data_IF_216829882562
#
_entry.id   IF_216829882562
#
_cell.length_a   1.000
_cell.length_b   1.000
_cell.length_c   1.000
_cell.angle_alpha   90.00
_cell.angle_beta   90.00
_cell.angle_gamma   90.00
#
_symmetry.space_group_name_H-M   'P 1'
#
loop_
_entity.id
_entity.type
_entity.pdbx_description
1 polymer ?
#
# COMPACT_ATOMS: atom_id res chain seq x y z
N UNK A 1 -15.46 22.36 11.20
CA UNK A 1 -16.61 22.82 12.34
C UNK A 1 -17.85 22.25 10.95
N UNK A 2 -18.28 21.06 11.64
CA UNK A 2 -19.07 21.24 13.41
C UNK A 2 -20.46 20.50 13.08
N UNK A 3 -21.22 19.86 12.29
CA UNK A 3 -22.03 18.41 14.35
C UNK A 3 -22.97 19.46 14.45
N UNK A 4 -24.06 18.37 14.65
CA UNK A 4 -25.16 18.49 15.67
C UNK A 4 -26.35 19.53 15.17
N UNK A 5 -27.41 18.82 14.57
CA UNK A 5 -29.06 19.04 14.48
C UNK A 5 -29.87 18.42 13.34
N UNK A 6 -29.95 17.23 13.63
CA UNK A 6 -31.16 16.17 13.42
C UNK A 6 -31.94 15.73 14.33
N UNK A 7 -31.74 16.23 16.05
CA UNK A 7 -32.57 15.38 16.52
C UNK A 7 -34.31 16.40 16.71
N UNK A 8 -35.20 15.36 17.29
CA UNK A 8 -36.35 15.61 17.69
C UNK A 8 -37.45 16.07 16.76
N UNK A 9 -38.30 14.86 15.87
CA UNK A 9 -39.60 14.89 15.64
C UNK A 9 -40.08 13.58 16.51
N UNK A 10 -40.82 13.31 17.25
CA UNK A 10 -41.00 12.06 18.41
C UNK A 10 -42.11 11.74 17.19
N UNK A 11 -42.04 10.58 16.60
CA UNK A 11 -42.98 9.63 16.26
C UNK A 11 -42.38 8.24 16.80
N UNK A 12 -43.31 7.25 16.88
CA UNK A 12 -42.96 5.93 18.06
C UNK A 12 -42.15 5.13 17.14
N UNK A 13 -41.57 4.40 18.23
CA UNK A 13 -40.34 3.21 18.03
C UNK A 13 -41.14 1.95 17.04
N UNK A 14 -41.55 2.63 15.70
CA UNK A 14 -41.88 1.27 15.01
C UNK A 14 -40.38 0.56 14.29
N UNK A 15 -40.13 -0.58 14.61
CA UNK A 15 -39.00 -1.43 14.72
C UNK A 15 -39.35 -0.93 12.97
N UNK A 16 -38.11 -1.73 12.52
CA UNK A 16 -38.03 -1.68 10.90
C UNK A 16 -38.73 -2.78 10.52
N UNK A 17 -40.01 -3.06 9.84
CA UNK A 17 -40.67 -3.66 9.88
C UNK A 17 -40.30 -5.20 8.90
N UNK A 18 -39.51 -5.77 9.56
CA UNK A 18 -38.86 -6.96 8.55
C UNK A 18 -39.31 -7.07 7.03
N UNK A 19 -38.71 -6.40 5.95
CA UNK A 19 -39.57 -7.13 5.02
C UNK A 19 -39.20 -8.48 4.43
N UNK A 20 -40.08 -9.58 5.21
CA UNK A 20 -39.92 -10.37 4.76
C UNK A 20 -40.82 -11.06 3.93
N UNK A 21 -40.10 -10.71 2.02
CA UNK A 21 -40.82 -11.26 1.27
C UNK A 21 -39.64 -12.65 0.68
N UNK A 22 -39.54 -13.54 1.70
CA UNK A 22 -39.27 -15.31 1.24
C UNK A 22 -38.39 -15.70 2.64
N UNK A 23 -37.18 -14.79 3.26
CA UNK A 23 -36.17 -15.45 3.89
C UNK A 23 -36.24 -14.64 5.34
N UNK A 24 -35.28 -15.91 5.64
CA UNK A 24 -34.53 -15.33 7.01
C UNK A 24 -34.06 -14.19 7.29
N UNK A 25 -34.43 -13.96 8.27
CA UNK A 25 -34.25 -12.46 8.43
C UNK A 25 -33.24 -12.34 8.73
N UNK A 26 -31.47 -12.35 8.59
CA UNK A 26 -30.26 -12.86 9.29
C UNK A 26 -29.68 -11.29 10.08
N UNK A 27 -30.38 -10.18 10.04
CA UNK A 27 -29.84 -8.80 10.10
C UNK A 27 -30.13 -8.65 11.93
N UNK A 28 -29.34 -9.92 12.61
CA UNK A 28 -29.22 -9.90 14.23
C UNK A 28 -28.19 -8.86 14.58
N UNK A 29 -28.16 -8.53 15.86
CA UNK A 29 -26.71 -7.70 16.53
C UNK A 29 -25.95 -8.69 16.64
N UNK A 30 -25.71 -10.33 16.62
CA UNK A 30 -24.56 -11.32 16.27
C UNK A 30 -24.18 -10.90 14.83
N UNK A 31 -24.86 -10.63 13.46
CA UNK A 31 -24.19 -10.49 12.20
C UNK A 31 -23.73 -8.97 12.05
N UNK A 32 -23.85 -7.90 13.43
CA UNK A 32 -23.41 -7.03 12.96
C UNK A 32 -22.04 -6.57 13.63
N UNK A 33 -22.28 -7.83 14.83
CA UNK A 33 -21.44 -7.77 15.81
C UNK A 33 -19.98 -8.78 14.68
N UNK A 34 -20.23 -9.96 14.06
CA UNK A 34 -19.41 -10.55 13.01
C UNK A 34 -18.95 -9.60 11.90
N UNK A 35 -19.94 -8.51 11.64
CA UNK A 35 -19.30 -8.01 10.55
C UNK A 35 -18.06 -6.93 10.69
N UNK A 36 -18.20 -6.77 12.02
CA UNK A 36 -17.34 -5.82 12.54
C UNK A 36 -15.80 -5.87 12.99
N UNK A 37 -15.89 -7.91 12.94
CA UNK A 37 -14.53 -8.41 13.04
C UNK A 37 -13.81 -8.63 12.05
N UNK A 38 -14.67 -8.32 11.03
CA UNK A 38 -13.45 -7.87 9.62
C UNK A 38 -12.12 -7.87 9.97
N UNK A 39 -11.45 -8.39 9.75
CA UNK A 39 -9.59 -7.86 9.54
C UNK A 39 -9.57 -6.45 8.88
N UNK A 40 -8.96 -5.27 9.46
CA UNK A 40 -8.54 -4.13 9.03
C UNK A 40 -7.32 -4.16 8.25
N UNK A 41 -6.52 -4.22 7.04
CA UNK A 41 -5.32 -4.24 7.05
C UNK A 41 -4.35 -3.25 7.27
N UNK A 42 -5.33 -1.97 7.27
CA UNK A 42 -4.33 -0.86 7.59
C UNK A 42 -3.90 -0.38 9.14
N UNK A 43 -4.89 -1.58 10.10
CA UNK A 43 -4.86 -2.20 11.51
C UNK A 43 -3.21 -2.49 11.56
N UNK A 44 -3.07 -3.48 10.65
CA UNK A 44 -1.99 -4.68 10.78
C UNK A 44 -0.94 -3.85 9.88
N UNK A 45 -0.71 -2.83 9.32
CA UNK A 45 0.45 -2.33 8.77
C UNK A 45 0.58 -1.06 9.17
N UNK A 46 0.15 -0.75 10.48
CA UNK A 46 0.54 0.07 11.30
C UNK A 46 0.42 1.58 10.14
N UNK A 47 -0.58 1.95 9.52
CA UNK A 47 -0.33 2.65 8.15
C UNK A 47 -1.70 2.93 7.85
N UNK A 48 -2.61 3.58 8.11
CA UNK A 48 -3.88 4.12 7.59
C UNK A 48 -3.44 4.76 5.86
N UNK A 49 -4.56 4.35 4.72
CA UNK A 49 -5.01 4.65 3.37
C UNK A 49 -4.20 6.27 3.20
N UNK A 50 -4.46 7.06 4.22
CA UNK A 50 -4.31 8.80 4.07
C UNK A 50 -3.13 9.25 4.69
N UNK A 51 -2.22 7.90 4.79
CA UNK A 51 -0.66 8.52 5.39
C UNK A 51 -0.28 9.22 4.76
N UNK A 52 0.85 10.46 4.31
CA UNK A 52 1.36 10.88 3.64
C UNK A 52 2.38 10.40 2.90
N UNK A 53 2.70 11.27 1.29
CA UNK A 53 3.88 10.49 0.72
C UNK A 53 5.22 10.84 1.63
N UNK A 54 5.21 12.04 2.04
CA UNK A 54 6.57 13.07 2.59
C UNK A 54 6.38 13.42 3.58
N UNK A 55 6.86 13.72 4.29
CA UNK A 55 6.85 14.74 5.85
C UNK A 55 7.83 16.27 5.39
N UNK A 56 8.73 16.03 4.31
CA UNK A 56 9.96 17.45 4.64
C UNK A 56 10.44 17.22 5.86
N UNK A 57 10.76 15.96 6.83
CA UNK A 57 11.56 15.55 8.13
C UNK A 57 12.87 15.92 7.80
N UNK A 58 13.31 14.90 6.81
CA UNK A 58 14.38 14.26 6.64
C UNK A 58 15.31 15.65 6.05
N UNK A 59 16.67 15.32 6.42
CA UNK A 59 16.88 16.43 6.30
C UNK A 59 18.55 16.36 5.35
N UNK A 60 18.47 16.83 4.16
CA UNK A 60 20.03 15.86 3.03
C UNK A 60 20.76 17.47 3.21
N UNK A 61 22.28 16.86 2.82
CA UNK A 61 23.46 17.62 2.78
C UNK A 61 23.37 18.56 1.60
N UNK A 62 22.21 18.47 0.54
CA UNK A 62 22.27 19.04 -0.59
C UNK A 62 21.51 20.29 -0.34
N UNK A 63 20.49 20.43 0.34
CA UNK A 63 19.53 21.52 1.18
C UNK A 63 18.27 21.23 -0.20
N UNK A 64 18.06 20.19 -0.60
CA UNK A 64 16.64 19.85 -1.19
C UNK A 64 15.90 18.70 -0.40
N UNK A 65 14.90 19.02 -0.73
CA UNK A 65 13.92 18.06 0.06
C UNK A 65 13.91 16.46 -1.14
N UNK A 66 13.51 15.41 0.10
CA UNK A 66 13.58 14.02 -0.47
C UNK A 66 12.32 13.70 -2.22
N UNK A 67 11.36 14.56 -1.23
CA UNK A 67 10.54 14.77 -2.65
C UNK A 67 10.92 15.40 -4.18
N UNK A 68 12.10 16.45 -3.79
CA UNK A 68 12.42 17.29 -4.57
C UNK A 68 13.26 16.76 -5.62
N UNK A 69 14.33 15.62 -5.02
CA UNK A 69 15.37 15.00 -5.02
C UNK A 69 14.77 13.82 -5.44
N UNK A 70 13.25 12.93 -5.50
CA UNK A 70 12.49 12.03 -6.14
C UNK A 70 12.67 12.78 -7.68
N UNK A 71 12.58 13.99 -8.08
CA UNK A 71 12.19 14.54 -9.45
C UNK A 71 13.56 14.54 -10.02
N UNK A 72 14.62 14.44 -9.38
CA UNK A 72 16.14 14.58 -10.18
C UNK A 72 16.36 12.82 -10.43
N UNK A 73 15.77 11.83 -9.40
CA UNK A 73 15.82 10.74 -10.17
C UNK A 73 15.29 10.20 -11.08
N UNK A 74 13.58 10.89 -10.97
CA UNK A 74 12.75 10.20 -11.98
C UNK A 74 13.30 11.00 -13.74
N UNK A 75 13.97 12.37 -13.65
CA UNK A 75 14.97 12.45 -14.46
C UNK A 75 15.94 11.68 -14.80
N UNK A 76 16.85 11.03 -13.93
CA UNK A 76 18.30 10.21 -14.43
C UNK A 76 17.71 8.75 -14.54
N UNK A 77 16.33 8.56 -14.28
CA UNK A 77 15.97 6.82 -14.27
C UNK A 77 15.88 6.17 -15.79
N UNK A 78 15.77 6.83 -16.89
CA UNK A 78 16.14 6.44 -18.46
C UNK A 78 17.87 6.55 -19.10
N UNK A 79 18.63 5.13 -18.81
CA UNK A 79 20.12 5.46 -19.64
C UNK A 79 20.59 6.57 -20.33
N UNK A 80 19.63 6.55 -21.50
CA UNK A 80 19.85 7.51 -22.15
C UNK A 80 19.10 8.83 -22.27
N UNK A 81 18.63 9.57 -21.12
CA UNK A 81 18.09 10.67 -20.60
C UNK A 81 16.63 10.70 -21.28
N UNK A 82 15.48 11.54 -21.16
CA UNK A 82 14.69 12.17 -20.88
C UNK A 82 14.41 12.51 -22.05
N UNK A 83 13.40 12.90 -23.27
CA UNK A 83 13.20 14.29 -24.39
C UNK A 83 12.97 15.46 -23.41
N UNK A 84 13.70 16.16 -23.74
CA UNK A 84 13.64 17.80 -23.14
C UNK A 84 12.60 18.45 -22.97
N UNK A 85 11.31 17.68 -24.23
CA UNK A 85 10.05 18.23 -23.72
C UNK A 85 9.05 17.16 -23.69
N UNK A 86 9.88 16.94 -22.66
CA UNK A 86 8.80 15.35 -22.21
C UNK A 86 7.81 16.29 -20.83
N UNK A 87 6.75 16.04 -20.74
CA UNK A 87 5.89 16.50 -19.82
C UNK A 87 6.03 15.56 -18.74
N UNK A 88 6.06 16.22 -17.29
CA UNK A 88 6.48 16.06 -15.98
C UNK A 88 5.14 15.21 -15.18
N UNK A 89 5.29 13.64 -14.94
CA UNK A 89 3.97 13.05 -14.28
C UNK A 89 3.13 13.77 -13.54
N UNK A 90 1.62 13.68 -13.58
CA UNK A 90 1.09 14.38 -12.71
C UNK A 90 0.93 14.05 -11.11
N UNK A 91 1.84 12.97 -10.70
CA UNK A 91 2.07 13.00 -9.30
C UNK A 91 2.78 13.60 -8.37
N UNK A 92 3.67 14.25 -9.38
CA UNK A 92 4.99 15.25 -8.83
C UNK A 92 4.24 16.46 -8.41
N UNK A 93 3.05 16.89 -8.96
CA UNK A 93 1.80 18.04 -8.81
C UNK A 93 0.89 17.85 -7.69
N UNK A 94 0.31 16.66 -7.56
CA UNK A 94 -0.47 16.05 -7.03
C UNK A 94 -0.49 15.31 -5.49
N UNK A 95 0.62 14.41 -5.37
CA UNK A 95 0.96 13.53 -4.35
C UNK A 95 2.21 14.34 -3.74
N UNK A 96 2.83 15.24 -4.59
CA UNK A 96 4.21 15.53 -3.83
C UNK A 96 3.79 16.89 -3.92
N UNK A 97 3.30 17.76 -4.43
CA UNK A 97 2.58 18.90 -4.57
C UNK A 97 4.12 20.03 -4.78
N UNK A 98 4.82 19.75 -5.74
CA UNK A 98 5.84 20.32 -5.98
C UNK A 98 5.53 21.00 -7.49
N UNK A 99 6.31 22.25 -7.75
CA UNK A 99 6.70 23.20 -8.93
C UNK A 99 7.49 22.63 -9.60
N UNK A 100 7.41 21.81 -10.11
CA UNK A 100 8.19 20.44 -10.79
C UNK A 100 9.04 21.38 -11.90
N UNK A 101 8.05 22.33 -12.74
CA UNK A 101 9.41 22.88 -13.39
C UNK A 101 9.97 23.63 -13.34
N UNK A 102 9.53 24.83 -12.10
CA UNK A 102 10.28 25.77 -11.62
C UNK A 102 11.83 25.38 -10.81
N UNK A 103 11.33 23.58 -10.65
CA UNK A 103 12.77 22.59 -9.64
C UNK A 103 13.69 22.62 -10.97
N UNK A 104 12.98 22.03 -12.13
CA UNK A 104 13.49 21.27 -12.99
C UNK A 104 14.65 22.11 -13.39
N UNK A 105 14.04 23.37 -13.56
CA UNK A 105 15.35 24.82 -13.52
C UNK A 105 16.06 25.23 -12.72
N UNK A 106 15.60 24.92 -11.52
CA UNK A 106 16.76 24.58 -10.29
C UNK A 106 18.08 24.01 -10.34
N UNK A 107 17.37 22.65 -10.63
CA UNK A 107 18.33 21.62 -11.32
C UNK A 107 19.32 22.03 -12.31
N UNK A 108 18.96 22.07 -13.83
CA UNK A 108 19.88 23.07 -14.62
C UNK A 108 20.54 24.30 -14.16
N UNK A 109 20.23 25.27 -13.47
CA UNK A 109 20.92 26.36 -12.99
C UNK A 109 22.36 25.76 -11.64
N UNK A 110 21.90 24.48 -11.18
CA UNK A 110 23.05 24.03 -10.44
C UNK A 110 24.01 23.14 -11.29
N UNK A 111 23.69 22.83 -12.29
CA UNK A 111 24.80 21.97 -13.16
C UNK A 111 24.05 20.35 -12.70
N UNK A 112 22.90 19.54 -12.17
CA UNK A 112 22.65 19.14 -12.03
C UNK A 112 22.05 17.88 -13.44
N UNK A 113 21.26 18.96 -14.14
CA UNK A 113 20.89 18.50 -15.37
C UNK A 113 21.21 19.38 -16.55
N UNK A 114 21.53 18.80 -17.33
CA UNK A 114 21.57 19.60 -18.59
C UNK A 114 21.18 19.03 -20.04
N UNK A 115 20.50 19.74 -20.88
CA UNK A 115 20.28 19.47 -22.04
C UNK A 115 21.19 19.38 -23.09
N UNK A 116 20.75 18.37 -23.64
CA UNK A 116 22.03 17.31 -25.20
C UNK A 116 20.97 17.05 -26.08
N UNK A 117 21.14 17.38 -27.06
CA UNK A 117 20.46 17.81 -28.39
C UNK A 117 19.02 17.98 -27.73
N UNK A 118 18.36 17.07 -27.96
CA UNK A 118 17.18 16.69 -27.65
C UNK A 118 16.67 15.97 -26.40
N UNK A 119 17.18 15.78 -25.79
CA UNK A 119 17.76 15.20 -24.56
C UNK A 119 17.56 16.10 -23.12
N UNK A 120 17.26 15.89 -21.92
CA UNK A 120 17.95 16.29 -20.74
C UNK A 120 18.29 14.80 -19.91
N UNK A 121 19.77 15.04 -20.05
CA UNK A 121 20.64 14.27 -19.15
C UNK A 121 20.94 14.47 -17.48
N UNK A 122 21.48 13.82 -16.72
CA UNK A 122 22.02 14.00 -15.53
C UNK A 122 23.81 14.33 -16.21
N UNK A 123 24.04 15.47 -15.69
CA UNK A 123 25.35 15.77 -15.13
C UNK A 123 26.20 14.73 -14.39
N UNK A 124 27.65 14.84 -14.33
CA UNK A 124 28.31 13.98 -13.22
C UNK A 124 28.37 14.33 -11.86
N UNK A 125 27.75 15.63 -11.59
CA UNK A 125 27.22 16.18 -10.14
C UNK A 125 25.82 15.21 -10.25
N UNK A 126 25.14 15.38 -11.13
CA UNK A 126 23.57 15.05 -10.94
C UNK A 126 23.59 13.38 -10.70
N UNK A 127 24.61 12.86 -11.33
CA UNK A 127 24.82 10.89 -11.14
C UNK A 127 25.19 10.94 -9.25
N UNK A 128 26.17 11.49 -9.03
CA UNK A 128 26.12 11.17 -8.02
C UNK A 128 25.18 11.65 -6.81
N UNK A 129 24.24 12.22 -7.26
CA UNK A 129 22.84 12.82 -6.42
C UNK A 129 21.65 11.38 -6.81
N UNK A 130 21.91 11.19 -7.74
CA UNK A 130 21.15 9.98 -8.31
C UNK A 130 21.85 8.96 -7.69
N UNK A 131 23.06 8.47 -7.79
CA UNK A 131 22.94 7.06 -6.57
C UNK A 131 22.44 7.03 -5.37
N UNK A 132 23.33 8.61 -4.78
CA UNK A 132 22.54 8.58 -3.53
C UNK A 132 21.15 7.85 -2.55
N UNK A 133 20.35 8.67 -4.03
CA UNK A 133 18.89 8.74 -3.76
C UNK A 133 17.97 8.21 -4.70
N UNK A 134 18.56 6.62 -5.61
CA UNK A 134 17.55 6.32 -6.18
C UNK A 134 16.78 5.09 -5.44
N UNK A 135 17.00 4.76 -4.01
CA UNK A 135 15.74 4.37 -3.99
C UNK A 135 14.70 5.03 -3.32
N UNK A 136 14.54 6.30 -3.61
CA UNK A 136 13.35 6.90 -3.75
C UNK A 136 12.25 6.58 -4.63
N UNK A 137 12.96 6.12 -5.57
CA UNK A 137 12.02 5.59 -6.94
C UNK A 137 11.25 4.13 -6.22
N UNK A 138 12.19 3.66 -6.01
CA UNK A 138 11.63 2.27 -5.36
C UNK A 138 10.67 2.69 -3.86
N UNK A 139 10.57 3.62 -3.39
CA UNK A 139 9.73 3.54 -2.28
C UNK A 139 8.43 4.64 -2.80
N UNK A 140 8.46 5.25 -3.60
CA UNK A 140 7.25 6.10 -4.62
C UNK A 140 6.66 4.63 -5.25
N UNK A 141 7.44 3.81 -6.05
CA UNK A 141 7.11 2.82 -6.90
C UNK A 141 5.82 1.28 -5.96
N UNK A 142 5.98 1.31 -4.44
CA UNK A 142 5.24 0.55 -3.92
C UNK A 142 3.79 1.16 -4.06
N UNK A 143 2.80 0.60 -4.67
CA UNK A 143 0.95 0.60 -4.15
C UNK A 143 0.37 -0.03 -3.40
N UNK A 144 0.91 -1.04 -3.02
CA UNK A 144 0.40 -1.94 -1.41
C UNK A 144 0.54 -1.86 -0.56
N UNK A 145 1.16 -0.41 -0.16
CA UNK A 145 1.55 -0.33 1.20
C UNK A 145 2.18 1.15 1.44
N UNK A 146 1.01 2.08 2.21
CA UNK A 146 1.50 3.46 2.56
C UNK A 146 2.73 3.67 2.99
N UNK A 147 3.62 4.06 1.91
CA UNK A 147 5.27 4.57 1.97
C UNK A 147 5.26 6.08 2.27
N UNK A 148 6.60 6.37 2.75
CA UNK A 148 6.32 8.02 2.89
C UNK A 148 7.71 7.95 2.83
N UNK A 149 8.60 8.89 1.81
CA UNK A 149 9.85 9.13 1.47
C UNK A 149 11.06 9.18 2.80
N UNK A 150 10.35 10.16 3.62
CA UNK A 150 11.14 10.61 4.66
C UNK A 150 11.39 9.69 6.13
N UNK A 151 10.43 8.98 6.30
CA UNK A 151 10.54 7.93 6.92
C UNK A 151 11.15 6.61 6.71
N UNK A 152 10.40 6.10 5.23
CA UNK A 152 11.36 4.46 4.90
C UNK A 152 12.84 5.42 3.89
N UNK A 153 12.95 6.22 3.17
CA UNK A 153 14.36 6.22 2.93
C UNK A 153 15.60 6.48 3.28
N UNK A 154 15.73 6.78 4.81
CA UNK A 154 16.98 6.50 5.23
C UNK A 154 17.45 4.87 5.98
N UNK A 155 16.51 3.56 6.06
CA UNK A 155 16.51 2.53 6.19
C UNK A 155 16.12 2.04 5.54
N UNK A 156 16.03 2.48 3.96
CA UNK A 156 15.08 1.80 2.51
C UNK A 156 15.99 0.18 2.68
N UNK A 157 15.72 -0.74 2.69
CA UNK A 157 16.10 -2.04 2.45
C UNK A 157 15.10 -2.76 1.76
N UNK A 158 15.01 -3.14 0.19
CA UNK A 158 13.90 -3.80 -0.80
C UNK A 158 13.86 -4.85 -0.46
N UNK A 159 14.51 -5.47 -0.09
CA UNK A 159 15.08 -6.97 0.16
C UNK A 159 13.62 -7.27 1.43
N UNK A 160 14.59 -6.55 2.54
CA UNK A 160 13.31 -6.84 4.27
C UNK A 160 12.30 -6.28 3.66
N UNK A 161 12.17 -4.84 3.10
CA UNK A 161 10.47 -4.23 3.12
C UNK A 161 9.76 -5.26 2.48
N UNK A 162 9.72 -6.02 1.21
CA UNK A 162 9.46 -7.04 0.73
C UNK A 162 8.60 -8.16 1.60
N UNK A 163 10.11 -8.48 2.70
CA UNK A 163 9.85 -9.70 3.16
C UNK A 163 8.76 -8.99 4.28
N UNK A 164 8.78 -8.04 4.87
CA UNK A 164 7.86 -7.40 6.20
C UNK A 164 6.81 -7.55 5.19
N UNK A 165 6.22 -6.75 3.84
CA UNK A 165 5.21 -6.78 3.61
C UNK A 165 4.17 -7.88 3.48
N UNK A 166 5.20 -9.53 2.63
CA UNK A 166 4.65 -10.43 2.83
C UNK A 166 3.95 -10.84 4.03
N UNK A 167 4.87 -10.74 5.73
CA UNK A 167 4.61 -11.11 6.45
C UNK A 167 3.33 -10.88 6.53
N UNK A 168 3.14 -9.21 6.53
CA UNK A 168 2.29 -7.99 6.87
C UNK A 168 0.44 -8.81 5.65
N UNK A 169 1.23 -9.53 4.50
CA UNK A 169 -0.38 -10.00 3.65
C UNK A 169 -0.57 -10.80 4.11
N UNK A 170 0.19 -12.05 4.75
CA UNK A 170 0.04 -13.79 5.11
C UNK A 170 -0.81 -13.64 6.46
N UNK A 171 -0.81 -12.56 7.50
CA UNK A 171 -1.43 -12.61 8.96
C UNK A 171 -2.84 -11.72 8.68
N UNK A 172 -2.85 -11.15 7.85
CA UNK A 172 -4.20 -10.62 6.85
C UNK A 172 -4.97 -11.55 6.60
N UNK A 173 -4.30 -12.19 5.47
CA UNK A 173 -5.18 -13.68 4.69
C UNK A 173 -5.61 -14.74 5.55
N UNK A 174 -4.78 -14.59 6.62
CA UNK A 174 -4.91 -15.95 7.47
C UNK A 174 -6.08 -15.40 8.68
N UNK A 175 -6.23 -14.05 8.76
CA UNK A 175 -7.19 -13.36 9.80
C UNK A 175 -8.52 -13.65 9.04
N UNK A 176 -8.44 -12.88 7.60
CA UNK A 176 -9.49 -13.03 6.67
C UNK A 176 -10.29 -13.83 6.22
N UNK A 177 -9.26 -15.26 6.32
CA UNK A 177 -9.91 -16.74 5.89
C UNK A 177 -10.74 -17.08 7.62
N UNK A 178 -10.42 -16.82 8.62
CA UNK A 178 -10.71 -17.22 9.82
C UNK A 178 -12.56 -16.43 9.82
N UNK A 179 -12.33 -15.34 9.39
CA UNK A 179 -13.12 -14.58 9.73
C UNK A 179 -14.93 -15.26 8.60
N UNK A 180 -14.46 -15.16 7.45
CA UNK A 180 -15.43 -15.88 6.54
C UNK A 180 -15.57 -16.95 6.67
N UNK A 181 -14.92 -18.16 7.89
CA UNK A 181 -15.51 -19.68 8.03
C UNK A 181 -16.30 -18.74 9.24
N UNK A 182 -16.58 -17.70 10.01
CA UNK A 182 -17.55 -17.41 10.97
C UNK A 182 -18.74 -16.96 10.70
N UNK A 183 -18.62 -16.22 9.34
CA UNK A 183 -19.72 -15.40 8.38
C UNK A 183 -20.47 -17.15 7.78
N UNK A 184 -19.71 -18.13 7.16
CA UNK A 184 -20.48 -19.45 6.45
C UNK A 184 -21.12 -20.28 8.00
N UNK A 185 -20.42 -20.21 9.11
CA UNK A 185 -20.80 -20.96 9.94
C UNK A 185 -22.30 -20.00 10.84
N UNK A 186 -22.19 -18.92 10.77
CA UNK A 186 -23.20 -17.98 11.02
C UNK A 186 -24.51 -18.39 10.38
N UNK A 187 -24.49 -18.05 9.03
CA UNK A 187 -25.09 -18.49 7.67
C UNK A 187 -26.01 -19.57 7.52
N UNK A 188 -24.80 -20.84 8.16
CA UNK A 188 -25.24 -22.03 7.98
C UNK A 188 -26.26 -22.77 9.51
N UNK A 189 -25.99 -21.75 10.49
CA UNK A 189 -26.73 -21.55 11.50
C UNK A 189 -27.84 -21.63 11.33
N UNK A 190 -28.91 -21.30 10.60
CA UNK A 190 -30.26 -20.66 10.04
C UNK A 190 -30.62 -22.26 9.42
N UNK A 191 -29.71 -23.09 9.35
CA UNK A 191 -30.35 -24.55 8.26
C UNK A 191 -31.15 -24.40 7.41
N UNK A 192 -31.04 -23.00 6.52
CA UNK A 192 -31.62 -22.93 5.59
C UNK A 192 -32.17 -23.88 4.52
N UNK A 193 -33.57 -24.12 3.70
CA UNK A 193 -33.44 -24.82 2.92
C UNK A 193 -32.46 -24.37 1.41
N UNK A 194 -32.41 -25.22 0.53
CA UNK A 194 -31.53 -24.62 -0.69
C UNK A 194 -31.91 -23.89 -1.14
N UNK A 195 -33.60 -23.91 -1.56
CA UNK A 195 -34.56 -22.68 -1.83
C UNK A 195 -34.30 -21.11 -1.66
N UNK A 196 -33.29 -21.07 0.08
CA UNK A 196 -33.37 -19.97 0.72
C UNK A 196 -32.10 -19.20 -0.55
N UNK A 197 -32.60 -18.70 -1.92
CA UNK A 197 -31.18 -18.36 -2.49
C UNK A 197 -30.43 -17.32 -1.31
N UNK A 198 -30.59 -16.53 -0.77
CA UNK A 198 -30.12 -15.28 -0.15
C UNK A 198 -29.54 -15.66 1.04
N UNK A 199 -29.78 -16.64 1.63
CA UNK A 199 -28.63 -17.61 2.51
C UNK A 199 -27.64 -18.13 1.79
N UNK A 200 -27.76 -18.89 0.46
CA UNK A 200 -26.74 -19.72 0.00
C UNK A 200 -25.73 -18.85 -1.01
N UNK A 201 -26.21 -17.51 -1.49
CA UNK A 201 -25.65 -16.80 -2.02
C UNK A 201 -24.80 -15.93 -0.92
N UNK A 202 -25.02 -15.89 0.16
CA UNK A 202 -24.04 -14.89 1.36
C UNK A 202 -22.76 -16.28 1.83
N UNK A 203 -23.69 -17.80 1.90
CA UNK A 203 -22.74 -18.83 2.46
C UNK A 203 -21.58 -18.77 1.05
N UNK A 204 -21.64 -18.96 -0.30
CA UNK A 204 -21.24 -18.43 -1.15
C UNK A 204 -20.00 -17.84 -1.43
N UNK A 205 -20.51 -16.41 -1.55
CA UNK A 205 -19.89 -15.29 -1.33
C UNK A 205 -18.68 -15.28 -0.10
N UNK A 206 -18.84 -15.87 1.12
CA UNK A 206 -17.66 -15.78 2.10
C UNK A 206 -16.63 -17.13 1.66
N UNK A 207 -17.50 -18.71 1.26
CA UNK A 207 -16.97 -19.56 0.89
C UNK A 207 -15.90 -19.23 0.06
N UNK A 208 -16.30 -18.57 -1.56
CA UNK A 208 -15.18 -17.82 -2.74
C UNK A 208 -14.11 -17.08 -1.88
N UNK A 209 -14.40 -16.15 -1.08
CA UNK A 209 -13.78 -15.31 -0.45
C UNK A 209 -12.66 -15.91 0.54
N UNK A 210 -12.75 -16.96 0.96
CA UNK A 210 -12.18 -18.02 1.97
C UNK A 210 -10.93 -18.61 1.37
N UNK A 211 -12.00 -19.31 -0.10
CA UNK A 211 -10.86 -20.00 -0.88
C UNK A 211 -9.51 -18.85 -1.59
N UNK A 212 -10.28 -18.10 -2.00
CA UNK A 212 -9.02 -17.05 -2.24
C UNK A 212 -8.30 -16.46 -1.40
N UNK A 213 -8.36 -16.21 -0.58
CA UNK A 213 -7.06 -15.80 1.08
C UNK A 213 -6.80 -17.13 1.38
N UNK A 214 -6.98 -18.57 1.19
CA UNK A 214 -6.18 -19.51 1.66
C UNK A 214 -5.05 -19.72 0.22
N UNK A 215 -5.44 -19.82 -1.02
CA UNK A 215 -4.40 -19.43 -1.99
C UNK A 215 -3.36 -18.40 -1.93
N UNK A 216 -4.26 -17.20 -1.44
CA UNK A 216 -2.81 -15.96 -0.99
C UNK A 216 -1.80 -16.49 0.13
N UNK A 217 -2.73 -17.09 1.27
CA UNK A 217 -1.83 -17.68 2.63
C UNK A 217 -0.59 -18.45 1.66
N UNK A 218 -0.93 -19.58 0.84
CA UNK A 218 -0.08 -20.54 0.34
C UNK A 218 1.12 -19.89 -0.46
N UNK A 219 0.88 -18.99 -1.41
CA UNK A 219 1.52 -18.11 -2.72
C UNK A 219 2.57 -17.28 -1.76
N UNK A 220 2.20 -16.69 -0.26
CA UNK A 220 2.70 -15.40 0.08
C UNK A 220 3.64 -16.61 1.50
N UNK A 221 3.21 -17.48 2.48
CA UNK A 221 4.03 -18.99 2.68
C UNK A 221 5.90 -19.01 1.75
N UNK A 222 5.20 -19.68 0.60
CA UNK A 222 6.45 -19.67 -0.35
C UNK A 222 7.24 -18.65 -0.61
N UNK A 223 6.36 -17.49 -1.27
CA UNK A 223 7.51 -16.22 -0.96
C UNK A 223 8.01 -15.64 -0.10
N UNK A 224 7.86 -16.16 1.08
CA UNK A 224 8.75 -15.98 2.44
C UNK A 224 9.47 -16.48 2.89
N UNK A 225 9.20 -17.67 2.08
CA UNK A 225 10.61 -19.03 2.04
C UNK A 225 11.71 -18.51 1.73
N UNK A 226 11.78 -18.31 0.07
CA UNK A 226 12.00 -17.95 -0.99
C UNK A 226 13.33 -16.99 -0.24
N UNK A 227 12.35 -15.37 -0.06
CA UNK A 227 13.17 -14.74 0.10
C UNK A 227 14.14 -14.83 1.31
N UNK A 228 13.40 -15.71 2.58
CA UNK A 228 14.36 -15.40 3.93
C UNK A 228 15.63 -16.79 3.05
N UNK A 229 15.16 -17.65 2.66
CA UNK A 229 16.66 -18.30 2.14
C UNK A 229 17.80 -16.98 1.29
N UNK A 230 16.90 -17.00 0.04
CA UNK A 230 17.90 -16.20 -0.55
C UNK A 230 18.68 -15.04 0.32
N UNK A 231 18.09 -14.29 1.34
CA UNK A 231 18.65 -13.38 2.21
C UNK A 231 19.62 -13.99 3.21
N UNK A 232 19.40 -15.00 3.75
CA UNK A 232 20.63 -15.61 4.64
C UNK A 232 21.56 -16.45 3.40
N UNK A 233 21.40 -16.82 2.55
CA UNK A 233 22.81 -17.32 1.68
C UNK A 233 23.28 -16.20 1.18
N UNK A 234 23.00 -14.79 1.16
CA UNK A 234 24.05 -13.41 0.89
C UNK A 234 24.61 -13.07 2.34
N UNK A 235 24.03 -13.01 3.53
CA UNK A 235 24.73 -13.32 4.84
C UNK A 235 26.10 -14.50 5.22
N UNK A 236 25.05 -15.30 4.87
CA UNK A 236 26.41 -16.71 4.90
C UNK A 236 28.02 -16.42 4.05
N UNK A 237 27.36 -15.77 2.39
CA UNK A 237 29.09 -15.36 1.70
C UNK A 237 29.49 -14.12 2.04
N UNK A 238 28.61 -13.02 2.89
CA UNK A 238 29.43 -11.74 3.32
C UNK A 238 29.92 -12.14 4.35
N UNK A 239 29.62 -13.23 5.19
CA UNK A 239 30.83 -13.56 6.52
C UNK A 239 31.89 -14.21 6.23
N UNK A 240 32.12 -14.98 5.14
CA UNK A 240 33.11 -16.01 4.23
C UNK A 240 34.01 -14.65 3.76
N UNK A 241 33.69 -13.81 3.15
CA UNK A 241 34.57 -12.92 2.84
C UNK A 241 35.20 -11.92 3.37
N UNK A 242 34.37 -11.92 4.83
CA UNK A 242 34.94 -11.14 5.91
C UNK A 242 35.71 -11.61 6.68
N UNK A 243 35.59 -13.11 6.90
CA UNK A 243 36.63 -14.20 7.41
C UNK A 243 38.49 -13.84 6.97
N UNK A 244 38.56 -13.86 5.92
CA UNK A 244 40.20 -13.67 4.79
C UNK A 244 40.77 -12.32 5.48
#
# INVERSE_FOLDING_TARGET
MGFFSALFGKRDKIAPSSYSIRGIDYYTPEYYRLLSSDPDISKIYGRDHTFPNYSDTYVTDENFKLRELLLLVWWGKPKNGRKSTVSIPKYFFSDYNLNAEKLTRIFKSKGLIADVGDRTLLTEKGQELYEKYKALWEIHSVKQYPTNLDIDFPNWNKEHFELELYRMELKYYKAHAKYCKKMIDFFNSFNAPASAQEIQNEINYYVNDRNSDLSKVNDYQEKIAIMEERINDKKDKLEILSGE
#
